data_IF_786509309718
#
_entry.id   IF_786509309718
#
_cell.length_a   1.000
_cell.length_b   1.000
_cell.length_c   1.000
_cell.angle_alpha   90.00
_cell.angle_beta   90.00
_cell.angle_gamma   90.00
#
_symmetry.space_group_name_H-M   'P 1'
#
loop_
_entity.id
_entity.type
_entity.pdbx_description
1 polymer ?
#
# COMPACT_ATOMS: atom_id res chain seq x y z
N UNK A 1 -0.26 13.52 0.52
CA UNK A 1 -0.58 12.56 1.25
C UNK A 1 -2.32 11.81 1.30
N UNK A 2 -2.87 12.74 1.73
CA UNK A 2 -3.99 12.33 2.07
C UNK A 2 -4.79 11.99 0.64
N UNK A 3 -4.85 12.59 -0.42
CA UNK A 3 -5.17 12.44 -1.98
C UNK A 3 -4.67 11.25 -2.14
N UNK A 4 -3.74 11.09 -2.68
CA UNK A 4 -3.07 9.38 -2.54
C UNK A 4 -3.82 8.36 -2.03
N UNK A 5 -3.78 8.61 -0.39
CA UNK A 5 -4.48 7.92 0.63
C UNK A 5 -6.23 7.42 0.06
N UNK A 6 -6.95 8.56 -0.60
CA UNK A 6 -7.65 8.10 -1.22
C UNK A 6 -7.63 7.73 -2.33
N UNK A 7 -7.21 8.13 -3.44
CA UNK A 7 -7.10 7.09 -4.56
C UNK A 7 -6.73 5.34 -3.85
N UNK A 8 -5.74 5.28 -3.20
CA UNK A 8 -5.52 3.63 -2.50
C UNK A 8 -7.02 3.11 -2.71
N UNK A 9 -7.59 4.09 -1.44
CA UNK A 9 -8.93 3.65 -1.11
C UNK A 9 -9.95 3.18 -2.24
N UNK A 10 -10.08 4.26 -3.28
CA UNK A 10 -10.65 3.94 -4.10
C UNK A 10 -10.43 2.65 -5.18
N UNK A 11 -9.11 2.30 -5.21
CA UNK A 11 -8.36 0.85 -6.11
C UNK A 11 -8.77 0.16 -5.23
N UNK A 12 -8.43 -0.31 -3.78
CA UNK A 12 -9.22 -0.87 -3.48
C UNK A 12 -11.11 -2.03 -3.58
N UNK A 13 -11.44 -0.97 -3.33
CA UNK A 13 -13.17 -0.67 -3.47
C UNK A 13 -13.21 -1.07 -5.33
N UNK A 14 -12.70 -0.42 -6.12
CA UNK A 14 -12.38 -1.45 -7.36
C UNK A 14 -12.30 -2.43 -7.62
N UNK A 15 -11.06 -3.33 -6.86
CA UNK A 15 -10.59 -4.64 -6.72
C UNK A 15 -11.83 -5.38 -6.25
N UNK A 16 -12.26 -5.14 -5.54
CA UNK A 16 -13.29 -5.99 -4.79
C UNK A 16 -14.71 -6.31 -5.78
N UNK A 17 -14.88 -4.82 -6.42
CA UNK A 17 -16.17 -5.34 -7.31
C UNK A 17 -15.76 -5.66 -8.85
N UNK A 18 -14.32 -6.08 -9.14
CA UNK A 18 -14.24 -6.24 -10.58
C UNK A 18 -14.26 -7.15 -11.01
N UNK A 19 -15.39 -6.89 -12.12
CA UNK A 19 -16.00 -7.91 -12.98
C UNK A 19 -15.19 -8.42 -14.48
N UNK A 20 -14.11 -7.23 -14.87
CA UNK A 20 -13.51 -7.70 -16.34
C UNK A 20 -12.11 -7.05 -15.95
N UNK A 21 -11.11 -7.36 -16.96
CA UNK A 21 -10.17 -6.71 -16.71
C UNK A 21 -9.36 -5.71 -16.97
N UNK A 22 -10.66 -4.50 -17.60
CA UNK A 22 -10.49 -3.64 -17.94
C UNK A 22 -10.35 -2.48 -16.56
N UNK A 23 -11.26 -3.05 -15.67
CA UNK A 23 -11.37 -2.52 -14.25
C UNK A 23 -9.93 -2.39 -13.11
N UNK A 24 -9.60 -4.13 -13.66
CA UNK A 24 -8.15 -4.25 -12.82
C UNK A 24 -7.49 -3.43 -13.47
N UNK A 25 -6.97 -3.04 -14.70
CA UNK A 25 -6.37 -2.22 -15.25
C UNK A 25 -6.22 -0.36 -14.89
N UNK A 26 -7.36 -0.30 -14.42
CA UNK A 26 -7.75 0.97 -14.25
C UNK A 26 -7.32 1.30 -12.30
N UNK A 27 -7.86 -0.42 -11.80
CA UNK A 27 -7.45 -0.41 -10.64
C UNK A 27 -6.05 -0.23 -10.46
N UNK A 28 -5.19 -0.94 -10.90
CA UNK A 28 -3.98 -0.68 -11.14
C UNK A 28 -3.09 0.64 -11.41
N UNK A 29 -3.53 1.44 -12.31
CA UNK A 29 -3.22 2.62 -12.02
C UNK A 29 -3.55 3.80 -11.07
N UNK A 30 -4.89 3.53 -10.12
CA UNK A 30 -4.98 3.89 -9.23
C UNK A 30 -3.83 3.66 -8.07
N UNK A 31 -3.52 2.38 -7.91
CA UNK A 31 -2.79 1.80 -7.13
C UNK A 31 -1.05 2.69 -7.37
N UNK A 32 -0.68 2.04 -8.83
CA UNK A 32 0.60 3.19 -8.98
C UNK A 32 0.66 4.56 -8.49
N UNK A 33 -0.34 5.31 -8.47
CA UNK A 33 -0.40 6.74 -8.16
C UNK A 33 -0.52 7.07 -6.66
N UNK A 34 -1.24 5.96 -6.22
CA UNK A 34 -1.25 6.05 -4.67
C UNK A 34 -0.74 5.49 -3.89
N UNK A 35 -0.50 4.49 -4.41
CA UNK A 35 0.61 3.83 -3.60
C UNK A 35 2.15 4.39 -4.15
N UNK A 36 2.52 4.77 -4.87
CA UNK A 36 3.87 5.42 -5.33
C UNK A 36 3.54 6.67 -4.25
N UNK A 37 2.80 7.53 -4.79
CA UNK A 37 2.76 8.47 -3.73
C UNK A 37 2.97 8.56 -2.34
N UNK A 38 2.19 7.76 -1.81
CA UNK A 38 2.09 7.38 -0.09
C UNK A 38 3.66 6.65 -0.17
N UNK A 39 4.40 5.86 -0.35
CA UNK A 39 5.94 5.69 -0.33
C UNK A 39 6.59 6.18 -0.29
N UNK A 40 6.78 7.03 -1.43
CA UNK A 40 7.29 8.42 -1.62
C UNK A 40 7.39 9.39 -0.13
N UNK A 41 5.96 9.78 -0.55
CA UNK A 41 5.72 11.03 0.53
C UNK A 41 6.50 10.45 1.83
N UNK A 42 5.98 9.26 2.59
CA UNK A 42 6.08 8.36 3.98
C UNK A 42 7.90 8.63 3.81
N UNK A 43 8.77 8.19 2.93
CA UNK A 43 10.03 7.50 2.74
C UNK A 43 10.37 9.67 2.90
N UNK A 44 10.04 10.20 2.80
CA UNK A 44 10.91 11.74 2.47
C UNK A 44 10.80 12.29 3.68
N UNK A 45 9.31 12.46 4.28
CA UNK A 45 8.63 12.66 5.99
C UNK A 45 9.56 11.79 7.15
N UNK A 46 10.32 10.50 6.72
CA UNK A 46 11.26 9.84 7.88
C UNK A 46 12.52 10.21 7.85
N UNK A 47 12.96 10.86 6.63
CA UNK A 47 14.02 11.34 6.13
C UNK A 47 14.45 12.10 6.40
N UNK A 48 13.38 13.32 6.61
CA UNK A 48 13.08 14.67 6.56
C UNK A 48 13.45 15.15 8.34
N UNK A 49 12.51 14.13 9.04
CA UNK A 49 12.52 14.06 10.75
C UNK A 49 13.49 14.09 11.39
N UNK A 50 14.25 12.91 10.77
CA UNK A 50 15.64 12.46 11.01
C UNK A 50 17.05 13.42 11.29
N UNK A 51 17.93 13.00 12.39
CA UNK A 51 18.80 14.08 12.02
C UNK A 51 19.72 13.76 11.07
N UNK A 52 20.27 14.13 10.28
CA UNK A 52 21.26 14.13 9.09
C UNK A 52 22.60 12.95 9.21
N UNK A 53 22.59 12.99 9.87
CA UNK A 53 23.67 11.72 10.45
C UNK A 53 23.22 10.46 10.45
N UNK A 54 21.64 10.24 10.64
CA UNK A 54 20.91 9.03 10.92
C UNK A 54 19.83 8.88 9.78
N UNK A 55 20.25 9.15 8.86
CA UNK A 55 19.18 9.61 7.46
C UNK A 55 19.47 7.63 7.32
N UNK A 56 20.04 7.39 7.24
CA UNK A 56 20.37 5.75 6.88
C UNK A 56 19.75 4.89 7.93
N UNK A 57 19.98 5.06 8.82
CA UNK A 57 19.24 4.08 10.25
C UNK A 57 17.45 4.24 10.04
N UNK A 58 17.09 5.53 9.49
CA UNK A 58 15.39 6.12 9.79
C UNK A 58 15.32 5.20 8.22
N UNK A 59 16.09 5.04 7.16
CA UNK A 59 15.78 4.63 5.53
C UNK A 59 15.36 3.32 6.43
N UNK A 60 16.56 2.49 6.34
CA UNK A 60 17.09 0.83 7.13
C UNK A 60 15.12 0.41 7.87
N UNK A 61 15.00 1.28 8.84
CA UNK A 61 14.02 1.62 10.03
C UNK A 61 12.69 1.24 8.70
N UNK A 62 12.14 2.06 8.28
CA UNK A 62 11.01 2.87 7.37
C UNK A 62 11.02 1.21 6.30
N UNK A 63 12.34 0.58 5.85
CA UNK A 63 12.31 -0.63 4.71
C UNK A 63 11.97 -2.04 5.49
N UNK A 64 12.67 -1.71 6.86
CA UNK A 64 11.96 -3.11 7.85
C UNK A 64 10.70 -3.14 7.87
N UNK A 65 9.91 -2.16 8.53
CA UNK A 65 8.57 -2.17 8.36
C UNK A 65 7.68 -2.69 7.36
N UNK A 66 7.90 -1.51 6.15
CA UNK A 66 7.56 -1.69 4.51
C UNK A 66 7.42 -2.72 4.34
N UNK A 67 8.44 -3.94 4.59
CA UNK A 67 8.89 -5.47 3.86
C UNK A 67 8.22 -6.18 5.14
N UNK A 68 8.36 -6.16 6.53
CA UNK A 68 7.44 -6.88 7.36
C UNK A 68 5.72 -6.83 7.16
N UNK A 69 5.06 -5.07 6.76
CA UNK A 69 3.95 -5.52 6.09
C UNK A 69 3.49 -6.07 4.97
N UNK A 70 4.80 -5.97 3.59
CA UNK A 70 4.49 -7.30 2.51
C UNK A 70 4.46 -8.40 3.19
N UNK A 71 5.18 -8.63 3.74
CA UNK A 71 5.20 -10.22 4.14
C UNK A 71 3.80 -10.70 5.28
N UNK A 72 3.49 -9.92 6.00
CA UNK A 72 2.41 -9.95 6.83
C UNK A 72 0.79 -10.25 6.17
N UNK A 73 1.33 -8.95 5.35
CA UNK A 73 0.07 -8.50 4.85
C UNK A 73 -1.51 -9.99 4.39
N UNK A 74 -0.29 -10.82 3.17
CA UNK A 74 -1.24 -11.53 2.47
C UNK A 74 -1.31 -12.52 3.31
N UNK A 75 -0.19 -12.77 4.46
CA UNK A 75 -0.99 -14.33 5.35
C UNK A 75 -2.06 -13.58 6.25
N UNK A 76 -2.04 -12.43 6.41
CA UNK A 76 -3.15 -11.84 7.61
C UNK A 76 -4.40 -11.83 6.79
N UNK A 77 -4.50 -11.67 5.25
CA UNK A 77 -5.74 -11.35 4.56
C UNK A 77 -5.89 -13.06 4.17
N UNK A 78 -5.17 -13.45 4.15
CA UNK A 78 -5.20 -15.26 2.92
C UNK A 78 -5.58 -15.73 4.19
N UNK A 79 -5.53 -15.90 5.47
CA UNK A 79 -6.13 -16.76 7.07
C UNK A 79 -7.74 -16.27 6.56
N UNK A 80 -8.40 -14.93 6.41
CA UNK A 80 -9.17 -14.21 6.03
C UNK A 80 -10.04 -14.60 5.00
N UNK A 81 -9.63 -15.45 4.20
CA UNK A 81 -9.81 -15.31 2.51
C UNK A 81 -10.97 -16.61 2.85
N UNK A 82 -10.73 -17.82 3.46
CA UNK A 82 -11.75 -18.68 3.51
C UNK A 82 -13.52 -18.41 4.22
N UNK A 83 -13.19 -17.40 4.87
CA UNK A 83 -14.48 -16.74 5.75
C UNK A 83 -15.25 -15.79 4.62
N UNK A 84 -14.61 -14.68 4.32
CA UNK A 84 -15.21 -14.00 3.34
C UNK A 84 -14.93 -14.04 1.84
N UNK A 85 -14.15 -14.78 1.60
CA UNK A 85 -14.04 -14.84 -0.28
C UNK A 85 -12.87 -13.43 -0.25
N UNK A 86 -12.46 -13.94 -1.70
CA UNK A 86 -11.36 -12.79 -2.25
C UNK A 86 -12.04 -11.55 -2.47
N UNK A 87 -13.49 -11.23 -3.05
CA UNK A 87 -14.26 -10.24 -3.18
C UNK A 87 -14.25 -9.29 -1.77
N UNK A 88 -14.27 -10.43 -0.08
CA UNK A 88 -14.52 -9.47 0.70
C UNK A 88 -13.56 -8.95 1.65
N UNK A 89 -12.16 -9.58 0.85
CA UNK A 89 -10.45 -9.07 1.29
C UNK A 89 -10.15 -7.60 1.14
N UNK A 90 -10.82 -7.40 -0.24
CA UNK A 90 -10.66 -6.34 -0.99
C UNK A 90 -11.52 -4.85 -0.37
#
# INVERSE_FOLDING_TARGET
MYPAIFLFSICLLLIGIAQNGFVLLLAGTLLAVGYGTIVSAAQAIAIKESPKHRVGLATSTFFIFMDTGMGLGPYLIGTIVPYVGYSGTY
#
